data_IF_225587486807
#
_entry.id   IF_225587486807
#
_cell.length_a   1.000
_cell.length_b   1.000
_cell.length_c   1.000
_cell.angle_alpha   90.00
_cell.angle_beta   90.00
_cell.angle_gamma   90.00
#
_symmetry.space_group_name_H-M   'P 1'
#
loop_
_entity.id
_entity.type
_entity.pdbx_description
1 polymer ?
#
# COMPACT_ATOMS: atom_id res chain seq x y z
N UNK A 1 11.25 11.69 -11.54
CA UNK A 1 11.49 12.46 -10.94
C UNK A 1 8.99 12.62 -10.34
N UNK A 2 9.31 12.72 -8.93
CA UNK A 2 7.34 12.67 -8.62
C UNK A 2 7.08 14.11 -9.20
N UNK A 3 5.85 13.77 -9.90
CA UNK A 3 5.08 14.87 -10.15
C UNK A 3 4.21 15.49 -8.75
N UNK A 4 3.58 16.72 -8.46
CA UNK A 4 3.14 17.36 -7.63
C UNK A 4 1.75 16.34 -7.56
N UNK A 5 1.13 15.88 -8.74
CA UNK A 5 0.37 15.36 -8.08
C UNK A 5 0.49 14.03 -7.99
N UNK A 6 1.14 13.20 -7.88
CA UNK A 6 1.89 12.21 -7.22
C UNK A 6 2.33 12.48 -5.74
N UNK A 7 2.52 13.48 -5.47
CA UNK A 7 3.11 13.65 -4.25
C UNK A 7 2.28 14.10 -3.21
N UNK A 8 0.86 14.78 -3.85
CA UNK A 8 -0.14 14.83 -3.17
C UNK A 8 -1.08 13.52 -2.71
N UNK A 9 -1.27 12.88 -3.33
CA UNK A 9 -1.66 11.37 -3.73
C UNK A 9 -0.76 10.65 -2.82
N UNK A 10 0.68 10.88 -2.75
CA UNK A 10 1.50 9.85 -1.79
C UNK A 10 1.34 10.51 0.00
N UNK A 11 1.12 11.87 -0.26
CA UNK A 11 1.06 12.70 1.27
C UNK A 11 -0.75 12.25 1.97
N UNK A 12 -1.67 12.43 0.88
CA UNK A 12 -3.00 11.74 0.92
C UNK A 12 -2.92 10.31 2.02
N UNK A 13 -2.64 9.19 0.93
CA UNK A 13 -2.77 7.99 0.70
C UNK A 13 -1.59 7.74 2.22
N UNK A 14 -0.82 8.55 2.75
CA UNK A 14 0.20 7.93 3.88
C UNK A 14 0.05 8.88 4.75
N UNK A 15 -1.22 9.48 4.93
CA UNK A 15 -1.57 10.24 6.05
C UNK A 15 -1.90 9.72 7.09
N UNK A 16 -1.37 9.62 7.94
CA UNK A 16 -1.07 9.03 9.72
C UNK A 16 -1.16 8.17 9.70
N UNK A 17 -0.13 7.35 8.43
CA UNK A 17 0.06 6.08 8.58
C UNK A 17 1.74 6.17 9.65
N UNK A 18 1.67 5.00 10.33
CA UNK A 18 2.84 4.78 11.17
C UNK A 18 4.32 4.18 10.43
N UNK A 19 5.23 4.52 11.07
CA UNK A 19 6.93 4.71 9.86
C UNK A 19 6.77 5.37 8.66
N UNK A 20 8.18 5.32 8.28
CA UNK A 20 8.48 5.70 7.00
C UNK A 20 8.93 5.02 5.76
N UNK A 21 9.15 3.43 5.99
CA UNK A 21 9.05 2.96 5.17
C UNK A 21 7.96 2.24 4.75
N UNK A 22 7.61 1.95 3.18
CA UNK A 22 6.16 1.30 2.55
C UNK A 22 6.81 0.65 1.61
N UNK A 23 6.07 -0.54 1.27
CA UNK A 23 6.20 -1.20 -0.02
C UNK A 23 4.98 -0.85 -0.83
N UNK A 24 4.58 -0.32 -1.43
CA UNK A 24 3.32 0.11 -2.59
C UNK A 24 3.23 -1.11 -3.73
N UNK A 25 2.27 -1.45 -3.79
CA UNK A 25 1.47 -2.49 -4.48
C UNK A 25 0.90 -2.29 -5.60
N UNK A 26 0.85 -1.84 -6.64
CA UNK A 26 -0.69 -1.43 -7.21
C UNK A 26 -1.05 -2.66 -8.33
N UNK A 27 -2.48 -3.29 -8.01
CA UNK A 27 -2.79 -4.01 -9.03
C UNK A 27 -3.63 -3.49 -10.18
N UNK A 28 -3.51 -3.53 -11.29
CA UNK A 28 -3.94 -2.82 -12.30
C UNK A 28 -3.88 -4.22 -13.17
N UNK A 29 -3.95 -4.09 -14.70
CA UNK A 29 -4.15 -4.84 -15.33
C UNK A 29 -2.37 -5.81 -15.32
N UNK A 30 -1.61 -5.15 -14.71
CA UNK A 30 -0.32 -5.67 -14.39
C UNK A 30 -0.16 -5.39 -12.68
N UNK A 31 0.58 -5.96 -11.77
CA UNK A 31 1.28 -6.32 -10.91
C UNK A 31 2.74 -5.05 -10.65
N UNK A 32 2.89 -3.77 -10.54
CA UNK A 32 3.70 -3.56 -10.08
C UNK A 32 3.87 -2.98 -8.76
N UNK A 33 5.22 -2.67 -8.45
CA UNK A 33 5.50 -2.62 -6.97
C UNK A 33 6.91 -1.70 -7.11
N UNK A 34 6.65 -0.94 -5.84
CA UNK A 34 7.64 0.00 -5.47
C UNK A 34 7.93 0.37 -4.25
N UNK A 35 8.94 0.48 -3.74
CA UNK A 35 9.39 1.28 -2.30
C UNK A 35 9.32 2.82 -1.94
N UNK A 36 8.29 3.15 -0.80
CA UNK A 36 8.54 4.70 -0.53
C UNK A 36 8.96 4.57 0.40
N UNK A 37 9.84 5.55 0.88
CA UNK A 37 10.27 6.17 1.85
C UNK A 37 10.27 8.02 1.94
N UNK A 38 9.45 7.98 3.20
CA UNK A 38 8.95 9.19 3.98
C UNK A 38 10.34 10.45 4.15
N UNK A 39 10.51 11.51 3.83
CA UNK A 39 11.71 12.22 4.33
C UNK A 39 11.35 13.69 4.59
N UNK A 40 11.79 14.41 5.05
CA UNK A 40 11.27 15.10 5.88
C UNK A 40 10.81 16.68 4.98
N UNK A 41 11.33 16.22 3.61
CA UNK A 41 11.15 17.08 2.26
C UNK A 41 10.50 16.38 1.18
N UNK A 42 9.33 15.47 1.65
CA UNK A 42 8.54 14.79 1.00
C UNK A 42 8.74 12.88 1.21
N UNK A 43 9.15 12.41 -0.55
CA UNK A 43 9.38 11.01 -0.45
C UNK A 43 10.23 10.83 -1.40
N UNK A 44 10.95 9.15 -1.07
CA UNK A 44 12.23 8.71 -1.87
C UNK A 44 11.25 7.68 -2.66
N UNK A 45 11.08 7.45 -3.90
CA UNK A 45 10.43 6.52 -4.62
C UNK A 45 11.25 6.00 -6.22
N UNK A 46 11.14 4.40 -5.17
CA UNK A 46 12.21 3.85 -6.15
C UNK A 46 11.97 3.81 -7.97
N UNK A 47 10.98 3.23 -8.06
CA UNK A 47 10.27 3.38 -9.31
C UNK A 47 9.08 4.51 -9.34
N UNK A 48 9.34 5.85 -9.63
CA UNK A 48 8.08 6.87 -9.74
C UNK A 48 6.27 6.18 -10.71
N UNK A 49 7.27 6.19 -11.87
CA UNK A 49 6.12 5.62 -12.46
C UNK A 49 4.96 4.50 -12.18
N UNK A 50 5.18 4.15 -10.71
CA UNK A 50 4.47 3.16 -10.32
C UNK A 50 2.95 4.16 -9.44
N UNK A 51 3.80 5.11 -8.84
CA UNK A 51 2.71 5.99 -8.32
C UNK A 51 2.42 6.92 -9.38
N UNK A 52 2.87 7.22 -10.56
CA UNK A 52 2.28 8.05 -11.67
C UNK A 52 1.34 7.47 -12.10
N UNK A 53 1.10 5.88 -12.20
CA UNK A 53 0.05 4.97 -12.46
C UNK A 53 -0.86 5.06 -11.50
N UNK A 54 -0.76 4.81 -10.36
CA UNK A 54 -1.64 5.12 -9.24
C UNK A 54 -2.49 6.42 -9.54
N UNK A 55 -1.83 7.54 -9.60
CA UNK A 55 -2.77 8.77 -9.78
C UNK A 55 -3.55 9.22 -11.26
N UNK A 56 -2.75 8.11 -12.24
CA UNK A 56 -3.69 7.76 -13.47
C UNK A 56 -4.64 7.20 -13.00
N UNK A 57 -4.97 5.66 -12.93
CA UNK A 57 -5.99 5.19 -12.36
C UNK A 57 -6.94 5.77 -11.63
N UNK A 58 -6.49 6.80 -10.24
CA UNK A 58 -7.22 7.38 -9.52
C UNK A 58 -7.77 8.30 -10.70
N UNK A 59 -7.06 9.77 -10.56
CA UNK A 59 -7.93 10.63 -12.05
C UNK A 59 -9.02 9.92 -12.76
N UNK A 60 -8.36 8.94 -13.53
CA UNK A 60 -9.30 8.24 -14.27
C UNK A 60 -10.39 7.75 -14.16
N UNK A 61 -10.84 7.43 -12.95
CA UNK A 61 -11.27 6.59 -11.91
C UNK A 61 -11.47 4.89 -12.56
N UNK A 62 -10.39 4.89 -13.03
CA UNK A 62 -10.07 2.99 -13.57
C UNK A 62 -10.26 2.67 -12.54
N UNK A 63 -10.26 0.82 -12.41
CA UNK A 63 -10.18 0.22 -11.34
C UNK A 63 -9.27 -0.56 -11.56
N UNK A 64 -8.36 -0.33 -9.95
CA UNK A 64 -7.18 -0.61 -9.51
C UNK A 64 -7.27 -1.18 -7.82
N UNK A 65 -6.07 -1.90 -7.81
CA UNK A 65 -6.09 -2.26 -6.32
C UNK A 65 -4.73 -1.59 -6.08
N UNK A 66 -4.61 -1.38 -4.48
CA UNK A 66 -3.11 -0.61 -3.92
C UNK A 66 -3.15 -1.34 -2.93
N UNK A 67 -2.14 -2.12 -2.34
CA UNK A 67 -1.68 -2.88 -0.75
C UNK A 67 -0.89 -2.02 -0.86
N UNK A 68 -0.59 -1.75 0.78
CA UNK A 68 0.74 -0.88 1.30
C UNK A 68 0.88 -1.85 2.45
N UNK A 69 2.40 -2.05 2.24
CA UNK A 69 2.80 -2.91 3.42
C UNK A 69 3.90 -2.01 3.99
N UNK A 70 3.98 -1.98 5.60
CA UNK A 70 4.36 -0.68 6.49
C UNK A 70 5.78 -1.50 7.74
N UNK A 71 6.69 -1.78 7.47
CA UNK A 71 7.33 -2.60 8.65
C UNK A 71 7.32 -2.01 9.49
N UNK A 72 7.04 -2.30 10.85
CA UNK A 72 7.03 -1.39 12.36
C UNK A 72 8.49 -1.65 12.90
N UNK A 73 8.46 -0.69 14.26
CA UNK A 73 9.49 -1.20 15.46
C UNK A 73 9.77 -2.28 16.02
N UNK A 74 8.42 -3.02 15.95
CA UNK A 74 8.18 -4.14 16.47
C UNK A 74 9.19 -5.51 15.69
N UNK A 75 9.66 -6.35 16.82
CA UNK A 75 10.04 -7.57 15.70
C UNK A 75 9.51 -8.88 16.08
N UNK A 76 9.30 -9.07 14.78
CA UNK A 76 8.01 -10.69 14.71
C UNK A 76 8.88 -11.73 15.22
N UNK A 77 10.21 -12.27 14.60
CA UNK A 77 11.20 -12.92 15.15
C UNK A 77 12.61 -12.35 14.22
N UNK A 78 13.31 -13.54 14.73
CA UNK A 78 14.62 -13.24 14.68
C UNK A 78 14.88 -14.58 13.65
N UNK A 79 15.68 -14.61 12.46
CA UNK A 79 16.12 -15.83 11.88
C UNK A 79 17.05 -16.12 12.29
N UNK A 80 17.54 -17.53 11.86
CA UNK A 80 18.74 -18.20 12.16
C UNK A 80 20.18 -17.70 12.22
N UNK A 81 20.22 -16.84 11.03
CA UNK A 81 21.58 -16.20 11.04
C UNK A 81 21.32 -14.37 11.99
N UNK A 82 20.49 -14.30 12.82
CA UNK A 82 20.21 -12.80 13.99
C UNK A 82 19.75 -11.83 13.02
N UNK A 83 19.40 -12.23 11.82
CA UNK A 83 18.16 -10.77 11.59
C UNK A 83 17.19 -11.21 11.84
N UNK A 84 16.93 -9.35 12.81
CA UNK A 84 15.50 -9.55 13.00
C UNK A 84 14.55 -9.31 11.83
N UNK A 85 13.75 -9.72 11.78
CA UNK A 85 12.32 -9.11 11.09
C UNK A 85 11.54 -8.58 11.75
N UNK A 86 11.04 -7.43 11.10
CA UNK A 86 9.85 -6.50 11.81
C UNK A 86 8.42 -7.07 11.40
N UNK A 87 7.51 -6.53 12.59
CA UNK A 87 5.98 -6.90 11.95
C UNK A 87 5.86 -5.86 10.98
N UNK A 88 5.26 -6.69 10.49
CA UNK A 88 4.53 -5.48 9.13
C UNK A 88 3.25 -5.76 8.91
N UNK A 89 2.71 -4.23 8.44
CA UNK A 89 1.19 -4.08 8.70
C UNK A 89 1.04 -4.03 7.55
N UNK A 90 -0.36 -4.82 6.81
CA UNK A 90 -0.70 -4.79 5.96
C UNK A 90 -2.08 -4.15 5.22
N UNK A 91 -2.40 -3.06 4.45
CA UNK A 91 -3.74 -2.21 4.09
C UNK A 91 -3.94 -2.30 2.72
N UNK A 92 -5.27 -1.77 2.97
CA UNK A 92 -5.17 -1.91 0.80
C UNK A 92 -6.45 -1.33 0.78
N UNK A 93 -6.69 -0.44 -0.33
CA UNK A 93 -7.32 0.22 -0.86
C UNK A 93 -7.66 -0.14 -2.09
N UNK A 94 -9.49 -0.51 -2.63
CA UNK A 94 -9.99 -0.18 -3.88
C UNK A 94 -9.65 0.97 -4.79
N UNK A 95 -9.36 1.18 -5.94
CA UNK A 95 -9.65 2.50 -6.77
C UNK A 95 -10.93 2.25 -7.67
N UNK A 96 -11.80 3.05 -7.31
CA UNK A 96 -12.97 3.38 -8.10
C UNK A 96 -13.78 4.66 -8.23
N UNK A 97 -13.92 5.22 -9.46
CA UNK A 97 -14.82 6.32 -9.26
C UNK A 97 -14.68 7.57 -8.81
N UNK A 98 -12.69 7.15 -8.83
CA UNK A 98 -11.75 8.71 -8.52
C UNK A 98 -11.55 8.91 -7.22
N UNK A 99 -12.23 7.35 -6.16
CA UNK A 99 -11.77 7.32 -5.15
C UNK A 99 -10.86 6.13 -4.56
N UNK A 100 -10.40 6.41 -3.40
CA UNK A 100 -9.79 4.87 -2.35
C UNK A 100 -10.43 4.39 -1.64
N UNK A 101 -10.96 3.56 -1.70
CA UNK A 101 -11.93 3.18 -0.93
C UNK A 101 -11.94 1.97 0.30
N UNK A 102 -11.75 2.16 1.46
CA UNK A 102 -10.63 0.97 2.35
C UNK A 102 -11.54 -0.06 2.23
N UNK A 103 -10.00 -0.92 2.60
CA UNK A 103 -10.68 -2.41 2.90
C UNK A 103 -10.40 -2.85 4.19
N UNK A 104 -11.24 -3.54 4.85
CA UNK A 104 -11.27 -3.94 6.44
C UNK A 104 -10.27 -5.06 6.36
N UNK A 105 -9.62 -5.34 7.67
CA UNK A 105 -9.08 -6.50 8.33
C UNK A 105 -9.36 -8.01 7.28
N UNK A 106 -10.86 -8.08 7.28
CA UNK A 106 -11.02 -9.10 6.95
C UNK A 106 -11.32 -9.32 5.37
N UNK A 107 -11.30 -8.53 4.77
CA UNK A 107 -11.22 -8.77 3.44
C UNK A 107 -9.77 -8.38 2.83
N UNK A 108 -8.92 -7.77 3.56
CA UNK A 108 -7.11 -8.87 3.07
C UNK A 108 -6.80 -9.13 3.82
N UNK A 109 -6.89 -9.46 4.97
CA UNK A 109 -6.94 -11.23 5.16
C UNK A 109 -7.43 -12.07 3.93
N UNK A 110 -8.55 -12.45 3.41
CA UNK A 110 -9.37 -13.29 2.47
C UNK A 110 -8.11 -13.24 1.29
N UNK A 111 -8.20 -11.48 1.12
CA UNK A 111 -7.44 -11.57 -0.40
C UNK A 111 -5.88 -12.23 -0.43
N UNK A 112 -5.37 -12.11 0.75
CA UNK A 112 -4.35 -13.11 0.78
C UNK A 112 -3.84 -14.20 1.40
N UNK A 113 -4.64 -14.96 2.43
CA UNK A 113 -4.82 -16.24 2.33
C UNK A 113 -5.79 -17.35 2.05
N UNK A 114 -6.51 -16.83 0.90
CA UNK A 114 -6.96 -17.73 -0.19
C UNK A 114 -6.55 -17.85 -1.27
N UNK A 115 -6.17 -18.92 -1.96
CA UNK A 115 -5.73 -19.21 -3.04
C UNK A 115 -6.41 -18.76 -4.44
N UNK A 116 -6.06 -17.83 -5.05
CA UNK A 116 -7.08 -17.28 -6.08
C UNK A 116 -7.10 -18.13 -7.43
N UNK A 117 -6.63 -19.61 -7.34
CA UNK A 117 -6.88 -20.27 -8.39
C UNK A 117 -7.56 -21.46 -8.33
N UNK A 118 -7.85 -21.96 -6.78
CA UNK A 118 -8.79 -23.24 -6.03
C UNK A 118 -9.86 -22.49 -5.26
N UNK A 119 -9.42 -21.54 -4.41
CA UNK A 119 -10.80 -21.17 -3.80
C UNK A 119 -9.95 -21.34 -2.27
N UNK A 120 -9.11 -22.10 -1.66
CA UNK A 120 -8.92 -23.20 -0.72
C UNK A 120 -7.72 -21.77 0.06
N UNK A 121 -8.21 -22.04 1.80
CA UNK A 121 -7.24 -21.12 2.49
C UNK A 121 -5.76 -21.26 2.26
N UNK A 122 -5.24 -20.60 2.44
CA UNK A 122 -3.58 -20.63 2.71
C UNK A 122 -3.13 -19.68 4.20
N UNK A 123 -2.15 -20.63 4.87
CA UNK A 123 -2.03 -19.93 6.06
C UNK A 123 -1.26 -18.59 5.93
N UNK A 124 -1.46 -17.61 6.80
CA UNK A 124 -0.92 -16.34 6.93
C UNK A 124 0.38 -16.08 6.64
N UNK A 125 1.30 -15.31 6.54
CA UNK A 125 2.20 -15.02 6.43
C UNK A 125 2.74 -14.58 7.66
N UNK A 126 4.11 -15.22 7.86
CA UNK A 126 4.51 -14.97 9.22
C UNK A 126 5.10 -13.40 9.53
N UNK A 127 4.73 -12.84 10.75
CA UNK A 127 5.06 -11.60 10.75
C UNK A 127 4.57 -10.45 10.12
N UNK A 128 3.31 -10.97 9.56
CA UNK A 128 2.31 -10.23 8.86
C UNK A 128 1.03 -9.76 9.73
N UNK A 129 0.61 -8.79 10.03
CA UNK A 129 -0.61 -8.44 10.30
C UNK A 129 -1.77 -7.74 8.83
N UNK A 130 -2.54 -8.38 8.72
CA UNK A 130 -3.46 -7.59 7.88
C UNK A 130 -4.65 -6.62 9.01
N UNK A 131 -4.94 -5.60 8.16
CA UNK A 131 -5.38 -4.46 9.21
C UNK A 131 -6.21 -3.77 8.57
N UNK A 132 -7.61 -2.93 9.02
CA UNK A 132 -8.13 -1.72 8.54
C UNK A 132 -7.09 -0.93 8.06
N UNK A 133 -7.45 -0.31 6.74
CA UNK A 133 -7.43 0.58 5.91
C UNK A 133 -8.13 2.22 6.56
N UNK A 134 -7.01 3.13 6.69
CA UNK A 134 -7.75 4.40 6.87
C UNK A 134 -8.40 4.84 5.57
N UNK A 135 -9.40 5.50 6.11
CA UNK A 135 -9.85 6.84 4.93
C UNK A 135 -9.04 7.66 4.60
N UNK A 136 -9.55 7.97 2.92
CA UNK A 136 -8.24 8.81 2.35
C UNK A 136 -8.77 9.91 1.55
N UNK A 137 -8.33 11.44 2.33
CA UNK A 137 -8.75 12.54 1.71
C UNK A 137 -7.94 12.69 0.63
N UNK A 138 -8.67 12.77 -0.60
CA UNK A 138 -8.12 13.22 -1.78
C UNK A 138 -8.40 14.90 -2.40
N UNK A 139 -8.87 15.24 -1.56
CA UNK A 139 -9.88 16.87 -1.99
C UNK A 139 -8.07 17.44 -2.21
N UNK A 140 -7.14 17.23 -1.74
CA UNK A 140 -5.73 18.00 -2.49
C UNK A 140 -5.65 17.49 -3.48
N UNK A 141 -5.63 16.30 -3.67
CA UNK A 141 -4.79 15.23 -4.72
C UNK A 141 -6.05 15.97 -5.90
N UNK A 142 -6.91 16.02 -6.32
CA UNK A 142 -8.12 16.46 -7.25
C UNK A 142 -7.98 17.93 -7.68
N UNK A 143 -7.77 18.73 -6.65
CA UNK A 143 -7.46 20.31 -6.81
C UNK A 143 -5.72 20.66 -7.21
N UNK A 144 -5.28 19.77 -7.62
CA UNK A 144 -3.81 20.19 -8.12
C UNK A 144 -4.19 19.59 -9.57
#
# INVERSE_FOLDING_TARGET
MLSSHAHALLSALLDDLPGTKHLLTLHTRRVLVTSVERREEGFEVEHPAVVERLCTAVTSGGLAAVVLRSPTDRISHTLPDGVDVPVTLVRGWTVTDRTLVPLDEARMFDAHCTDSASGEPVPPERGVVYTDAPAVDLTLFHGT
#
